data_IF_624360142784
#
_entry.id   IF_624360142784
#
_cell.length_a   1.000
_cell.length_b   1.000
_cell.length_c   1.000
_cell.angle_alpha   90.00
_cell.angle_beta   90.00
_cell.angle_gamma   90.00
#
_symmetry.space_group_name_H-M   'P 1'
#
loop_
_entity.id
_entity.type
_entity.pdbx_description
1 polymer ?
#
# COMPACT_ATOMS: atom_id res chain seq x y z
N UNK A 1 1.95 -20.10 -8.32
CA UNK A 1 2.90 -18.74 -8.45
C UNK A 1 2.39 -18.01 -9.37
N UNK A 2 3.01 -16.72 -8.70
CA UNK A 2 2.51 -15.81 -9.74
C UNK A 2 3.24 -14.39 -9.62
N UNK A 3 3.18 -13.35 -10.21
CA UNK A 3 4.28 -11.99 -10.67
C UNK A 3 3.63 -11.20 -9.60
N UNK A 4 4.19 -10.06 -8.61
CA UNK A 4 3.96 -9.43 -7.75
C UNK A 4 4.61 -7.83 -8.43
N UNK A 5 4.23 -6.69 -8.59
CA UNK A 5 4.49 -5.32 -8.69
C UNK A 5 4.42 -4.10 -7.59
N UNK A 6 5.71 -4.03 -7.17
CA UNK A 6 5.36 -2.88 -6.38
C UNK A 6 6.03 -1.02 -6.95
N UNK A 7 5.02 -0.36 -7.27
CA UNK A 7 5.20 0.55 -8.16
C UNK A 7 6.02 1.72 -6.72
N UNK A 8 6.59 2.63 -7.15
CA UNK A 8 7.33 3.60 -6.73
C UNK A 8 7.17 4.98 -6.78
N UNK A 9 6.34 6.35 -6.47
CA UNK A 9 6.21 6.66 -7.25
C UNK A 9 6.83 8.02 -6.27
N UNK A 10 7.00 9.00 -7.02
CA UNK A 10 6.74 10.46 -6.44
C UNK A 10 6.04 11.22 -6.86
N UNK A 11 4.26 11.20 -6.17
CA UNK A 11 3.23 11.92 -6.47
C UNK A 11 3.33 13.19 -5.84
N UNK A 12 2.61 14.08 -6.18
CA UNK A 12 2.64 15.86 -6.29
C UNK A 12 1.03 15.87 -5.74
N UNK A 13 0.34 17.38 -5.62
CA UNK A 13 -0.73 17.60 -5.54
C UNK A 13 -1.60 17.87 -7.06
N UNK A 14 -1.09 17.13 -8.57
CA UNK A 14 -1.95 17.61 -9.29
C UNK A 14 -2.01 15.85 -9.78
N UNK A 15 -3.41 15.44 -9.43
CA UNK A 15 -4.50 14.05 -9.80
C UNK A 15 -3.85 13.47 -11.08
N UNK A 16 -4.31 14.64 -12.22
CA UNK A 16 -3.84 14.18 -13.94
C UNK A 16 -2.46 13.92 -13.61
N UNK A 17 -1.50 14.51 -13.72
CA UNK A 17 0.07 14.34 -12.94
C UNK A 17 0.57 12.70 -12.74
N UNK A 18 -0.24 12.65 -11.55
CA UNK A 18 -0.51 11.54 -10.94
C UNK A 18 -0.72 10.12 -11.38
N UNK A 19 -2.10 10.53 -12.55
CA UNK A 19 -2.99 9.44 -12.96
C UNK A 19 -1.79 8.93 -14.40
N UNK A 20 -1.09 9.67 -14.46
CA UNK A 20 -0.27 9.55 -16.04
C UNK A 20 0.71 8.80 -15.92
N UNK A 21 1.82 8.86 -14.66
CA UNK A 21 2.78 8.68 -14.21
C UNK A 21 2.52 7.09 -13.65
N UNK A 22 1.12 6.74 -12.96
CA UNK A 22 0.65 5.73 -12.16
C UNK A 22 0.61 4.65 -13.37
N UNK A 23 -0.09 5.43 -13.99
CA UNK A 23 -1.07 3.96 -15.42
C UNK A 23 0.34 3.58 -16.19
N UNK A 24 1.71 4.94 -16.72
CA UNK A 24 2.71 4.25 -17.16
C UNK A 24 3.15 3.30 -16.53
N UNK A 25 3.22 3.50 -15.36
CA UNK A 25 4.18 2.09 -14.35
C UNK A 25 3.37 1.00 -14.14
N UNK A 26 1.72 1.28 -13.98
CA UNK A 26 1.45 -0.14 -14.37
C UNK A 26 1.27 -0.78 -15.14
N UNK A 27 1.31 -0.44 -16.61
CA UNK A 27 1.15 -0.89 -17.95
C UNK A 27 2.31 -1.29 -18.24
N UNK A 28 4.14 -0.67 -17.95
CA UNK A 28 4.79 -1.19 -18.13
C UNK A 28 5.10 -2.33 -17.24
N UNK A 29 4.42 -2.79 -16.00
CA UNK A 29 4.92 -3.39 -15.04
C UNK A 29 4.12 -4.72 -15.74
N UNK A 30 2.86 -4.40 -16.39
CA UNK A 30 2.17 -5.48 -17.00
C UNK A 30 3.01 -6.18 -18.22
N UNK A 31 3.36 -5.26 -18.63
CA UNK A 31 4.61 -5.98 -19.95
C UNK A 31 5.61 -6.55 -19.53
N UNK A 32 6.01 -6.31 -18.32
CA UNK A 32 6.99 -7.21 -17.50
C UNK A 32 6.66 -8.57 -16.72
N UNK A 33 4.80 -8.67 -17.11
CA UNK A 33 4.04 -9.70 -17.04
C UNK A 33 3.93 -9.70 -15.30
N UNK A 34 3.48 -9.04 -14.61
CA UNK A 34 3.15 -8.67 -13.31
C UNK A 34 1.22 -9.52 -13.48
N UNK A 35 1.25 -10.15 -12.44
CA UNK A 35 -0.20 -10.67 -12.32
C UNK A 35 -1.04 -9.91 -11.41
N UNK A 36 -0.39 -9.20 -9.98
CA UNK A 36 -0.59 -7.95 -9.44
C UNK A 36 -0.25 -6.95 -8.87
N UNK A 37 -0.58 -5.97 -9.15
CA UNK A 37 0.33 -4.34 -8.97
C UNK A 37 -0.30 -3.31 -8.12
N UNK A 38 0.17 -3.13 -7.21
CA UNK A 38 0.39 -2.81 -5.63
C UNK A 38 0.89 -1.02 -6.52
N UNK A 39 0.25 0.02 -5.99
CA UNK A 39 0.79 1.64 -5.86
C UNK A 39 1.14 1.91 -4.10
N UNK A 40 2.32 2.84 -4.53
CA UNK A 40 1.87 3.54 -2.65
C UNK A 40 0.58 4.36 -2.32
N UNK A 41 1.22 4.74 -0.95
CA UNK A 41 0.02 5.42 -0.29
C UNK A 41 -0.19 6.74 -0.74
N UNK A 42 -0.78 7.51 -0.79
CA UNK A 42 -1.20 9.03 -1.18
C UNK A 42 -1.35 8.70 -2.95
N UNK A 43 -1.25 7.77 -3.50
CA UNK A 43 -1.44 7.26 -4.85
C UNK A 43 -2.05 8.32 -6.45
N UNK A 44 -2.89 9.05 -5.77
CA UNK A 44 -3.26 10.30 -6.74
C UNK A 44 -3.21 11.70 -6.26
N UNK A 45 -3.04 11.72 -4.88
CA UNK A 45 -2.88 13.04 -4.63
C UNK A 45 -1.82 12.91 -3.34
N UNK A 46 -0.80 13.77 -3.15
CA UNK A 46 -0.04 14.19 -2.29
C UNK A 46 0.20 15.79 -1.78
N UNK A 47 -0.31 15.99 -0.81
CA UNK A 47 -0.31 16.88 0.07
C UNK A 47 -0.61 17.69 1.18
N UNK A 48 0.07 18.07 1.66
CA UNK A 48 0.08 18.75 3.33
C UNK A 48 -1.32 19.64 3.65
N UNK A 49 -1.62 20.14 2.96
CA UNK A 49 -2.66 21.59 2.84
C UNK A 49 -4.22 20.57 2.69
N UNK A 50 -4.54 20.84 3.94
CA UNK A 50 -6.09 20.26 4.17
C UNK A 50 -7.30 20.86 3.33
N UNK A 51 -6.82 22.07 2.35
CA UNK A 51 -8.03 22.88 2.02
C UNK A 51 -7.67 22.17 0.40
N UNK A 52 -6.85 22.04 0.08
CA UNK A 52 -6.42 21.43 -1.16
C UNK A 52 -6.80 19.80 -1.19
N UNK A 53 -6.70 18.84 0.24
CA UNK A 53 -7.46 17.58 0.28
C UNK A 53 -8.78 17.48 -0.26
N UNK A 54 -9.54 18.68 0.64
CA UNK A 54 -11.01 18.84 0.37
C UNK A 54 -11.51 18.64 -0.83
N UNK A 55 -10.81 19.95 -1.29
CA UNK A 55 -11.45 20.37 -3.19
C UNK A 55 -11.35 19.36 -4.08
N UNK A 56 -10.03 18.59 -4.02
CA UNK A 56 -9.48 17.94 -5.26
C UNK A 56 -9.99 16.02 -4.40
N UNK A 57 -10.30 16.22 -3.58
CA UNK A 57 -11.13 14.47 -3.27
C UNK A 57 -12.06 14.31 -3.45
N UNK A 58 -12.49 13.15 -4.47
CA UNK A 58 -13.74 13.10 -5.06
C UNK A 58 -14.34 11.66 -4.12
N UNK A 59 -15.14 11.52 -4.09
CA UNK A 59 -16.13 10.16 -3.75
C UNK A 59 -16.01 9.06 -4.38
N UNK A 60 -16.19 7.79 -3.91
CA UNK A 60 -15.45 6.62 -4.25
C UNK A 60 -16.10 6.25 -5.71
N UNK A 61 -17.93 6.44 -5.65
CA UNK A 61 -18.65 6.25 -7.04
C UNK A 61 -18.58 7.30 -7.79
N UNK A 62 -17.97 8.12 -7.84
CA UNK A 62 -17.81 9.63 -8.67
C UNK A 62 -16.30 9.84 -8.70
N UNK A 63 -15.56 9.35 -8.91
CA UNK A 63 -14.05 9.26 -8.64
C UNK A 63 -12.92 8.96 -10.29
N UNK A 64 -12.49 9.68 -10.37
CA UNK A 64 -12.43 10.12 -12.33
C UNK A 64 -10.88 8.54 -12.10
N UNK A 65 -10.28 9.27 -10.78
CA UNK A 65 -8.37 7.94 -10.76
C UNK A 65 -9.10 7.20 -10.66
N UNK A 66 -10.10 6.46 -9.95
CA UNK A 66 -10.52 5.04 -9.60
C UNK A 66 -11.15 4.57 -11.14
N UNK A 67 -11.90 5.42 -11.94
CA UNK A 67 -12.72 4.87 -13.24
C UNK A 67 -11.63 4.61 -13.98
N UNK A 68 -10.23 5.38 -14.10
CA UNK A 68 -9.29 4.87 -14.92
C UNK A 68 -8.55 4.25 -14.88
N UNK A 69 -7.99 3.88 -13.51
CA UNK A 69 -7.51 2.35 -13.14
C UNK A 69 -8.44 1.23 -13.23
N UNK A 70 -9.67 1.34 -13.07
CA UNK A 70 -10.80 0.55 -13.76
C UNK A 70 -10.53 -0.20 -14.75
N UNK A 71 -10.56 0.71 -15.18
CA UNK A 71 -10.41 0.75 -17.14
C UNK A 71 -9.32 -0.47 -17.42
N UNK A 72 -8.11 -0.30 -16.83
CA UNK A 72 -6.86 -0.46 -16.91
C UNK A 72 -6.65 -2.07 -16.28
N UNK A 73 -7.42 -2.26 -15.23
CA UNK A 73 -8.04 -3.50 -14.44
C UNK A 73 -8.44 -4.20 -15.46
N UNK A 74 -9.70 -3.69 -16.09
CA UNK A 74 -10.36 -4.85 -17.04
C UNK A 74 -9.70 -5.12 -18.37
N UNK A 75 -9.01 -4.02 -18.72
CA UNK A 75 -8.62 -4.05 -20.21
C UNK A 75 -7.03 -5.17 -20.41
N UNK A 76 -6.26 -5.35 -19.37
CA UNK A 76 -5.14 -6.14 -18.89
C UNK A 76 -5.65 -7.46 -18.34
N UNK A 77 -6.98 -7.38 -17.73
CA UNK A 77 -7.39 -8.83 -16.88
C UNK A 77 -6.53 -8.76 -15.97
N UNK A 78 -6.09 -7.84 -14.94
CA UNK A 78 -5.41 -7.80 -13.69
C UNK A 78 -5.64 -7.16 -12.80
N UNK A 79 -5.46 -7.90 -11.34
CA UNK A 79 -5.56 -7.46 -9.88
C UNK A 79 -4.84 -6.07 -10.21
N UNK A 80 -5.05 -4.89 -9.37
CA UNK A 80 -4.50 -4.02 -9.38
C UNK A 80 -4.80 -3.22 -7.54
N UNK A 81 -4.43 -3.00 -6.84
CA UNK A 81 -4.20 -2.35 -5.82
C UNK A 81 -4.07 -1.00 -5.71
N UNK A 82 -4.67 0.02 -5.78
CA UNK A 82 -4.31 1.31 -5.25
C UNK A 82 -4.09 1.39 -3.54
N UNK A 83 -2.69 1.74 -3.80
CA UNK A 83 -2.19 1.55 -2.17
C UNK A 83 -2.96 2.60 -0.85
N UNK A 84 -2.99 3.63 -1.46
CA UNK A 84 -4.15 4.34 -0.99
C UNK A 84 -4.65 5.69 -1.94
N UNK A 85 -5.74 6.25 -1.86
CA UNK A 85 -6.17 7.62 -2.08
C UNK A 85 -7.26 8.11 -1.05
N UNK A 86 -7.12 9.75 -1.14
CA UNK A 86 -8.17 10.05 -0.14
C UNK A 86 -9.34 10.30 -0.69
N UNK A 87 -10.45 9.65 -0.01
CA UNK A 87 -11.95 9.22 -0.70
C UNK A 87 -12.44 10.61 0.05
N UNK A 88 -13.39 11.24 -0.17
CA UNK A 88 -14.13 12.12 0.34
C UNK A 88 -15.66 11.84 0.96
N UNK A 89 -15.81 11.15 1.97
CA UNK A 89 -16.85 10.92 3.01
C UNK A 89 -18.18 12.06 3.09
N UNK A 90 -17.82 12.81 3.36
CA UNK A 90 -18.81 14.08 3.76
C UNK A 90 -17.89 15.40 3.25
N UNK A 91 -18.44 16.38 3.15
CA UNK A 91 -17.98 17.91 2.93
C UNK A 91 -17.08 18.24 3.70
N UNK A 92 -16.59 17.85 4.85
CA UNK A 92 -15.54 18.05 5.82
C UNK A 92 -14.77 16.45 6.08
N UNK A 93 -14.93 15.68 5.97
CA UNK A 93 -14.81 14.61 5.78
C UNK A 93 -13.69 13.38 5.10
N UNK A 94 -12.51 12.86 5.48
CA UNK A 94 -11.91 12.16 4.00
C UNK A 94 -11.74 10.75 4.79
N UNK A 95 -11.67 9.83 4.00
CA UNK A 95 -10.33 8.60 4.21
C UNK A 95 -9.41 8.20 3.50
N UNK A 96 -8.23 7.90 3.87
CA UNK A 96 -7.09 7.25 3.41
C UNK A 96 -7.51 5.97 3.36
N UNK A 97 -8.12 5.78 2.18
CA UNK A 97 -8.65 4.28 1.31
C UNK A 97 -7.48 3.66 0.59
N UNK A 98 -7.29 2.22 0.86
CA UNK A 98 -6.56 1.57 0.00
C UNK A 98 -8.12 1.39 -1.02
N UNK A 99 -7.81 0.49 -2.46
CA UNK A 99 -8.96 0.01 -3.06
C UNK A 99 -8.43 -1.13 -4.05
N UNK A 100 -9.12 -2.31 -3.94
CA UNK A 100 -8.22 -3.19 -4.48
C UNK A 100 -9.75 -3.65 -5.97
N UNK A 101 -9.03 -3.54 -7.12
CA UNK A 101 -9.48 -3.59 -8.56
C UNK A 101 -9.26 -5.70 -8.99
N UNK A 102 -10.38 -6.31 -9.68
CA UNK A 102 -10.56 -7.43 -9.86
C UNK A 102 -10.70 -7.20 -11.34
N UNK A 103 -9.67 -8.49 -11.66
CA UNK A 103 -9.64 -8.64 -13.61
C UNK A 103 -10.98 -7.83 -14.47
N UNK A 104 -11.80 -8.24 -13.86
CA UNK A 104 -13.23 -7.28 -14.46
C UNK A 104 -13.64 -5.41 -14.30
N UNK A 105 -12.57 -5.26 -13.50
CA UNK A 105 -12.45 -4.02 -13.49
C UNK A 105 -13.38 -3.75 -12.09
N UNK A 106 -13.63 -4.15 -11.18
CA UNK A 106 -15.04 -3.93 -10.30
C UNK A 106 -14.05 -4.15 -8.80
N UNK A 107 -14.35 -3.12 -8.08
CA UNK A 107 -13.53 -2.94 -6.82
C UNK A 107 -14.31 -4.30 -6.35
N UNK A 108 -13.23 -4.78 -5.85
CA UNK A 108 -12.94 -6.27 -5.23
C UNK A 108 -13.06 -6.18 -3.12
N UNK A 109 -12.94 -5.41 -2.96
CA UNK A 109 -12.99 -4.70 -1.58
C UNK A 109 -11.81 -3.23 -1.60
N UNK A 110 -12.15 -2.56 -0.57
CA UNK A 110 -10.96 -1.38 0.06
C UNK A 110 -11.17 -1.93 1.42
N UNK A 111 -9.88 -0.80 2.36
CA UNK A 111 -9.78 -0.50 3.66
C UNK A 111 -8.89 1.02 3.94
N UNK A 112 -9.83 1.16 4.96
CA UNK A 112 -9.66 2.43 5.15
C UNK A 112 -8.89 2.48 6.07
N UNK A 113 -7.38 3.29 6.58
CA UNK A 113 -6.31 3.15 7.01
C UNK A 113 -6.98 2.99 8.63
N UNK A 114 -6.20 2.75 9.27
CA UNK A 114 -7.02 2.88 11.15
C UNK A 114 -5.84 3.38 12.04
N UNK A 115 -4.91 3.22 11.51
CA UNK A 115 -3.78 3.97 12.46
C UNK A 115 -3.60 4.83 12.20
N UNK A 116 -3.96 6.44 12.65
CA UNK A 116 -3.53 7.91 11.84
C UNK A 116 -1.96 8.37 12.61
N UNK A 117 -1.34 8.68 11.37
CA UNK A 117 0.07 9.30 12.11
C UNK A 117 -0.21 10.68 12.30
N UNK A 118 -0.12 10.65 13.86
CA UNK A 118 0.06 11.73 14.36
C UNK A 118 1.53 11.44 15.42
N UNK A 119 2.51 12.38 14.72
CA UNK A 119 3.27 12.43 15.33
C UNK A 119 4.56 13.62 15.35
N UNK A 120 4.89 13.58 16.07
CA UNK A 120 5.92 14.73 16.29
C UNK A 120 7.65 14.77 16.56
N UNK A 121 7.89 14.53 15.11
CA UNK A 121 10.02 13.83 14.66
C UNK A 121 10.49 14.84 15.29
N UNK A 122 10.34 16.37 15.58
CA UNK A 122 11.56 17.28 15.39
C UNK A 122 10.11 18.36 16.08
N UNK A 123 11.25 19.98 16.15
CA UNK A 123 10.36 21.24 16.53
C UNK A 123 9.68 21.42 14.79
N UNK A 124 10.78 21.06 13.75
CA UNK A 124 9.94 21.43 12.67
C UNK A 124 9.61 20.62 11.97
N UNK A 125 9.01 19.00 12.23
CA UNK A 125 8.74 17.98 11.74
C UNK A 125 7.63 17.61 12.80
N UNK A 126 6.39 17.82 12.24
CA UNK A 126 4.99 17.43 13.42
C UNK A 126 3.89 16.66 12.13
N UNK A 127 3.29 15.66 12.33
CA UNK A 127 2.03 15.40 11.25
C UNK A 127 0.56 15.07 12.36
N UNK A 128 -0.12 15.60 11.67
CA UNK A 128 -1.41 15.27 12.44
C UNK A 128 -2.54 14.59 11.43
N UNK A 129 -2.26 13.38 10.77
CA UNK A 129 -3.20 12.62 10.14
C UNK A 129 -4.63 13.05 10.39
N UNK A 130 -5.20 12.78 11.50
CA UNK A 130 -6.38 12.36 12.16
C UNK A 130 -7.10 13.67 12.12
N UNK A 131 -6.29 15.26 12.08
CA UNK A 131 -7.03 16.15 11.53
C UNK A 131 -7.84 16.35 10.60
N UNK A 132 -7.47 15.49 9.26
CA UNK A 132 -7.48 15.61 8.18
C UNK A 132 -8.58 14.32 7.24
N UNK A 133 -7.96 13.16 8.20
CA UNK A 133 -8.42 12.23 7.67
C UNK A 133 -9.81 10.91 8.91
N UNK A 134 -10.87 10.40 8.85
CA UNK A 134 -11.32 9.90 9.87
C UNK A 134 -10.77 8.21 10.04
N UNK A 135 -10.30 7.90 11.04
CA UNK A 135 -9.80 6.50 11.34
C UNK A 135 -10.59 5.74 10.90
N UNK A 136 -10.26 4.22 10.17
CA UNK A 136 -10.81 3.22 9.60
C UNK A 136 -11.02 2.46 11.07
N UNK A 137 -12.21 1.54 10.92
CA UNK A 137 -12.49 0.51 12.08
C UNK A 137 -12.25 -0.99 11.87
N UNK A 138 -12.30 -1.44 10.62
CA UNK A 138 -12.05 -3.17 10.62
C UNK A 138 -11.44 -3.06 9.54
N UNK A 139 -10.86 -4.37 9.85
CA UNK A 139 -9.35 -5.39 9.66
C UNK A 139 -10.14 -6.12 8.60
N UNK A 140 -9.41 -5.76 7.58
CA UNK A 140 -9.80 -6.39 5.64
C UNK A 140 -8.44 -7.42 5.35
N UNK A 141 -9.41 -8.15 4.98
CA UNK A 141 -8.88 -9.16 3.91
C UNK A 141 -9.77 -9.61 2.60
N UNK A 142 -8.85 -9.71 1.63
CA UNK A 142 -9.34 -10.18 0.18
C UNK A 142 -8.91 -11.16 -0.47
N UNK A 143 -9.92 -12.08 -0.93
CA UNK A 143 -8.89 -13.32 -1.70
C UNK A 143 -9.08 -12.85 -3.24
N UNK A 144 -7.88 -13.27 -2.96
CA UNK A 144 -7.07 -13.29 -4.43
C UNK A 144 -6.95 -14.57 -5.26
N UNK A 145 -6.94 -15.33 -5.75
CA UNK A 145 -6.59 -16.18 -7.05
C UNK A 145 -5.55 -17.09 -5.92
N UNK A 146 -4.54 -16.71 -5.73
CA UNK A 146 -3.64 -17.27 -4.82
C UNK A 146 -3.46 -17.11 -3.42
N UNK A 147 -4.31 -16.91 -3.06
CA UNK A 147 -5.03 -16.83 -1.16
C UNK A 147 -5.31 -15.56 -0.70
N UNK A 148 -5.30 -15.35 0.71
CA UNK A 148 -6.01 -14.35 1.55
C UNK A 148 -4.33 -13.51 1.57
N UNK A 149 -5.19 -12.20 1.17
CA UNK A 149 -4.44 -10.97 1.47
C UNK A 149 -4.94 -10.33 2.87
N UNK A 150 -3.76 -9.56 3.65
CA UNK A 150 -4.61 -8.44 4.38
C UNK A 150 -3.93 -6.95 3.74
N UNK A 151 -4.79 -6.03 4.35
CA UNK A 151 -4.73 -4.67 3.84
C UNK A 151 -4.13 -4.07 5.33
N UNK A 152 -3.08 -3.19 5.11
CA UNK A 152 -2.44 -2.12 5.44
C UNK A 152 -2.18 -0.85 5.08
N UNK A 153 -1.97 -0.01 5.85
CA UNK A 153 -1.30 1.10 5.08
C UNK A 153 0.18 1.97 6.03
N UNK A 154 1.04 1.95 5.30
CA UNK A 154 2.04 3.03 6.12
C UNK A 154 2.47 2.64 7.72
N UNK A 155 1.81 3.83 8.41
CA UNK A 155 2.12 4.02 9.68
C UNK A 155 1.20 2.28 10.69
N UNK A 156 0.49 2.04 10.02
CA UNK A 156 -0.42 0.45 10.54
C UNK A 156 1.16 -0.54 10.53
N UNK A 157 2.23 -0.31 9.85
CA UNK A 157 2.95 -1.47 10.07
C UNK A 157 3.86 -1.38 11.72
N UNK A 158 3.44 -0.13 12.44
CA UNK A 158 4.18 -0.29 13.23
C UNK A 158 2.98 -1.01 14.61
N UNK A 159 1.85 -1.37 14.28
CA UNK A 159 0.91 -2.35 14.96
C UNK A 159 1.06 -3.27 14.54
N UNK A 160 1.50 -4.38 15.62
CA UNK A 160 1.95 -5.64 15.15
C UNK A 160 0.48 -6.79 15.15
N UNK A 161 -0.34 -6.45 16.61
CA UNK A 161 -1.72 -6.95 16.54
C UNK A 161 -2.42 -6.98 15.37
N UNK A 162 -2.49 -5.72 14.50
CA UNK A 162 -3.52 -5.89 12.50
C UNK A 162 -2.90 -6.85 12.44
N UNK A 163 -1.39 -7.04 12.16
CA UNK A 163 -0.87 -8.23 11.12
C UNK A 163 -1.40 -9.82 11.58
N UNK A 164 -0.74 -9.76 13.27
CA UNK A 164 -1.28 -11.02 13.90
C UNK A 164 -2.60 -11.32 13.51
N UNK A 165 -3.44 -10.60 13.76
CA UNK A 165 -4.88 -11.07 13.76
C UNK A 165 -4.98 -11.53 11.84
N UNK A 166 -4.74 -10.49 11.09
CA UNK A 166 -4.81 -11.20 9.66
C UNK A 166 -4.21 -12.13 9.11
N UNK A 167 -3.29 -12.17 9.75
CA UNK A 167 -1.88 -13.59 9.51
C UNK A 167 -3.50 -14.96 10.30
N UNK A 168 -3.88 -14.79 11.66
CA UNK A 168 -4.83 -15.75 12.19
C UNK A 168 -5.88 -16.29 11.59
N UNK A 169 -6.76 -15.21 10.55
CA UNK A 169 -7.28 -15.58 9.75
C UNK A 169 -6.96 -15.77 8.51
N UNK A 170 -5.64 -16.41 8.81
CA UNK A 170 -5.24 -16.99 7.12
C UNK A 170 -4.61 -15.66 6.27
N UNK A 171 -4.10 -14.75 5.99
CA UNK A 171 -3.64 -14.40 5.56
C UNK A 171 -2.24 -14.62 5.16
N UNK A 172 -1.81 -14.87 4.18
CA UNK A 172 -0.48 -15.36 3.76
C UNK A 172 0.02 -14.15 3.06
N UNK A 173 -0.30 -12.85 2.64
CA UNK A 173 -0.19 -11.75 1.84
C UNK A 173 -0.08 -10.51 2.86
N UNK A 174 0.65 -9.84 2.81
CA UNK A 174 0.25 -8.22 3.59
C UNK A 174 0.61 -7.50 2.67
N UNK A 175 -0.16 -6.06 2.29
CA UNK A 175 -0.11 -5.16 1.55
C UNK A 175 0.83 -3.92 2.82
N UNK A 176 1.71 -3.17 2.01
CA UNK A 176 1.95 -1.76 3.10
C UNK A 176 2.33 -1.00 1.99
N UNK A 177 1.38 -0.30 1.25
CA UNK A 177 1.55 0.94 0.72
C UNK A 177 2.06 2.37 1.42
N UNK A 178 2.94 2.84 1.69
CA UNK A 178 3.72 3.60 2.31
C UNK A 178 4.20 4.87 1.75
N UNK A 179 4.09 6.55 2.49
CA UNK A 179 4.68 7.49 2.19
C UNK A 179 5.65 7.50 3.55
N UNK A 180 6.03 7.00 3.63
CA UNK A 180 7.40 6.74 5.18
C UNK A 180 8.18 7.93 5.01
N UNK A 181 8.30 8.61 6.02
CA UNK A 181 9.37 10.18 5.94
C UNK A 181 10.79 9.12 5.71
N UNK A 182 11.48 10.05 4.96
CA UNK A 182 12.72 9.80 5.33
C UNK A 182 13.66 9.43 6.60
N UNK A 183 13.12 10.55 7.78
CA UNK A 183 13.73 10.63 8.76
C UNK A 183 13.84 8.78 9.44
N UNK A 184 12.52 8.87 9.56
CA UNK A 184 12.07 7.24 9.90
C UNK A 184 12.42 6.00 9.25
N UNK A 185 12.38 6.10 7.94
CA UNK A 185 12.58 5.50 7.05
C UNK A 185 13.93 4.31 7.08
N UNK A 186 15.15 5.57 7.04
CA UNK A 186 16.51 4.98 7.51
C UNK A 186 16.39 4.26 8.37
N UNK A 187 15.52 4.31 9.69
CA UNK A 187 16.28 3.87 10.82
C UNK A 187 15.09 2.62 11.21
N UNK A 188 13.83 2.65 10.36
CA UNK A 188 13.01 1.43 10.77
C UNK A 188 11.98 0.92 9.74
N UNK A 189 11.95 1.39 8.78
CA UNK A 189 11.64 0.45 7.44
C UNK A 189 11.91 -0.81 7.29
N UNK A 190 12.85 -1.48 7.10
CA UNK A 190 13.51 -2.49 6.24
C UNK A 190 13.23 -3.69 7.62
N UNK A 191 13.16 -3.21 8.94
CA UNK A 191 13.62 -3.69 10.04
C UNK A 191 11.79 -4.21 10.41
N UNK A 192 10.74 -3.16 11.06
CA UNK A 192 9.67 -3.15 10.50
C UNK A 192 9.10 -4.44 9.78
N UNK A 193 9.55 -4.12 8.54
CA UNK A 193 8.60 -4.89 7.16
C UNK A 193 9.32 -6.33 7.67
N UNK A 194 10.53 -7.16 7.84
CA UNK A 194 10.98 -8.13 8.25
C UNK A 194 10.42 -8.31 9.68
N UNK A 195 9.88 -8.02 10.20
CA UNK A 195 9.29 -8.43 11.80
C UNK A 195 8.16 -9.09 11.31
N UNK A 196 7.54 -7.93 10.39
CA UNK A 196 5.60 -8.11 9.55
C UNK A 196 6.02 -9.80 8.70
N UNK A 197 6.97 -9.71 8.16
CA UNK A 197 7.19 -11.02 7.30
C UNK A 197 7.84 -12.38 8.54
N UNK A 198 8.53 -12.28 9.12
CA UNK A 198 8.85 -13.47 10.17
C UNK A 198 7.99 -13.34 11.44
N UNK A 199 7.15 -12.65 12.07
CA UNK A 199 6.23 -13.12 12.80
C UNK A 199 5.34 -14.19 12.61
N UNK A 200 4.63 -13.45 11.26
CA UNK A 200 3.44 -14.17 10.36
C UNK A 200 3.78 -15.14 9.78
N UNK A 201 4.72 -15.16 9.34
CA UNK A 201 4.71 -16.13 8.00
C UNK A 201 4.05 -15.35 6.90
N UNK A 202 4.22 -14.37 6.34
CA UNK A 202 3.23 -13.78 5.20
C UNK A 202 4.76 -13.22 4.45
N UNK A 203 4.07 -12.94 3.02
CA UNK A 203 4.62 -11.69 2.37
C UNK A 203 4.33 -10.60 2.33
N UNK A 204 5.23 -9.71 1.83
CA UNK A 204 4.96 -8.47 2.51
C UNK A 204 5.17 -7.59 1.46
N UNK A 205 4.18 -6.93 0.81
CA UNK A 205 4.67 -6.29 -0.52
C UNK A 205 4.42 -4.56 0.32
N UNK A 206 5.13 -4.07 -0.54
CA UNK A 206 5.62 -2.42 0.38
C UNK A 206 5.37 -1.93 -0.82
N UNK A 207 4.78 -0.97 -1.46
CA UNK A 207 4.83 -0.32 -2.24
C UNK A 207 5.14 1.09 -2.16
N UNK A 208 5.82 2.03 -2.12
CA UNK A 208 6.41 3.11 -1.74
C UNK A 208 6.16 4.77 -2.29
N UNK A 209 6.04 5.56 -1.56
CA UNK A 209 6.58 7.12 -2.25
C UNK A 209 7.76 7.19 -1.75
N UNK A 210 8.89 7.92 -3.01
CA UNK A 210 10.37 8.60 -2.76
C UNK A 210 10.64 9.68 -3.31
N UNK A 211 11.77 10.39 -2.88
CA UNK A 211 12.32 11.17 -3.29
C UNK A 211 11.56 12.60 -2.36
N UNK A 212 11.45 14.10 -2.57
CA UNK A 212 11.26 15.21 -2.81
C UNK A 212 9.54 15.24 -3.52
N UNK A 213 8.48 15.75 -2.34
CA UNK A 213 7.09 16.05 -3.25
C UNK A 213 7.31 17.88 -2.93
N UNK A 214 6.24 17.58 -3.60
CA UNK A 214 5.58 19.29 -3.73
C UNK A 214 5.98 20.16 -2.74
N UNK A 215 5.80 19.61 -2.01
CA UNK A 215 5.84 20.52 -0.12
C UNK A 215 6.77 20.01 0.22
N UNK A 216 8.08 19.99 -0.28
CA UNK A 216 9.21 19.46 0.37
C UNK A 216 9.41 18.65 1.47
N UNK A 217 8.17 17.52 1.20
CA UNK A 217 8.08 16.54 2.24
C UNK A 217 9.12 15.55 1.45
N UNK A 218 10.05 15.02 2.58
CA UNK A 218 11.34 13.65 1.55
C UNK A 218 10.52 12.42 2.59
N UNK A 219 10.10 11.77 1.52
CA UNK A 219 10.09 10.31 1.79
C UNK A 219 11.05 9.23 1.44
N UNK A 220 10.69 7.94 2.03
CA UNK A 220 12.13 7.66 1.98
C UNK A 220 12.74 6.63 0.94
N UNK A 221 11.54 6.23 0.25
CA UNK A 221 11.31 5.09 -1.19
C UNK A 221 11.41 3.68 -0.93
N UNK A 222 12.78 2.86 -1.14
CA UNK A 222 12.53 1.41 -0.89
C UNK A 222 11.48 0.68 -0.89
N UNK A 223 10.72 0.74 -2.27
CA UNK A 223 9.96 -0.38 -2.36
C UNK A 223 10.33 -1.82 -2.35
N UNK A 224 9.56 -2.44 -1.85
CA UNK A 224 10.52 -3.68 -0.89
C UNK A 224 9.39 -4.95 -1.32
N UNK A 225 9.78 -6.06 -1.95
CA UNK A 225 9.16 -7.43 -2.10
C UNK A 225 9.71 -8.15 -0.64
N UNK A 226 9.12 -8.61 0.39
CA UNK A 226 9.90 -9.33 1.50
C UNK A 226 8.95 -10.81 1.42
N UNK A 227 9.71 -12.14 1.14
CA UNK A 227 9.11 -13.32 1.48
C UNK A 227 9.04 -13.57 3.15
N UNK A 228 8.00 -14.43 3.60
CA UNK A 228 7.78 -14.95 4.75
C UNK A 228 8.75 -15.32 5.82
N UNK A 229 10.42 -15.59 4.99
CA UNK A 229 11.24 -15.82 6.14
C UNK A 229 12.05 -14.69 6.14
N UNK A 230 11.49 -13.49 6.08
CA UNK A 230 12.69 -12.49 6.22
C UNK A 230 13.34 -12.06 4.74
N UNK A 231 13.73 -12.97 3.85
CA UNK A 231 14.48 -12.41 2.67
C UNK A 231 14.01 -11.28 2.22
N UNK A 232 14.82 -10.48 1.49
CA UNK A 232 14.39 -9.39 0.43
C UNK A 232 14.53 -9.73 -0.61
N UNK A 233 13.19 -10.74 -1.69
CA UNK A 233 13.25 -10.86 -2.96
C UNK A 233 13.51 -9.60 -3.78
N UNK A 234 13.03 -8.57 -3.72
CA UNK A 234 13.37 -7.44 -4.39
C UNK A 234 13.27 -6.12 -3.87
N UNK A 235 13.81 -4.71 -3.86
CA UNK A 235 13.86 -3.72 -3.70
C UNK A 235 14.05 -2.78 -4.71
N UNK A 236 13.71 -1.35 -4.64
CA UNK A 236 13.79 0.02 -5.48
C UNK A 236 14.08 0.64 -4.36
N UNK A 237 15.49 0.95 -4.22
CA UNK A 237 15.70 2.46 -3.31
C UNK A 237 15.12 3.38 -3.22
N UNK A 238 15.43 3.95 -4.72
CA UNK A 238 15.61 5.82 -5.13
C UNK A 238 15.04 5.91 -6.37
N UNK A 239 14.41 7.01 -6.99
CA UNK A 239 13.60 7.33 -8.05
C UNK A 239 12.30 6.47 -8.34
N UNK A 240 11.96 6.95 -9.49
CA UNK A 240 10.06 6.19 -10.03
C UNK A 240 10.34 5.21 -10.53
N UNK A 241 9.29 4.11 -10.94
CA UNK A 241 9.50 2.43 -11.68
C UNK A 241 8.99 1.95 -10.54
N UNK A 242 9.18 0.42 -10.74
CA UNK A 242 8.60 -0.79 -10.30
C UNK A 242 9.60 -1.99 -10.01
N UNK A 243 9.26 -2.90 -9.20
CA UNK A 243 10.25 -4.07 -8.83
C UNK A 243 8.99 -4.90 -8.81
N UNK A 244 9.60 -6.25 -9.68
CA UNK A 244 8.93 -7.24 -9.47
C UNK A 244 9.47 -8.63 -9.14
N UNK A 245 8.52 -9.89 -8.46
CA UNK A 245 8.80 -11.03 -7.97
C UNK A 245 8.07 -12.13 -7.90
N UNK A 246 9.10 -13.01 -8.12
CA UNK A 246 7.70 -14.19 -8.52
C UNK A 246 7.25 -14.59 -7.24
N UNK A 247 6.04 -15.35 -7.18
CA UNK A 247 5.80 -15.47 -5.05
C UNK A 247 5.02 -17.32 -5.57
N UNK A 248 5.53 -17.61 -4.82
CA UNK A 248 5.23 -19.27 -4.33
C UNK A 248 3.91 -18.94 -3.35
N UNK A 249 3.00 -19.18 -3.46
CA UNK A 249 1.73 -19.00 -2.54
C UNK A 249 1.86 -19.92 -1.31
N UNK A 250 2.33 -21.30 -1.52
CA UNK A 250 2.39 -22.16 -0.96
C UNK A 250 3.65 -21.83 0.81
N UNK A 251 4.64 -21.27 -0.21
CA UNK A 251 6.02 -21.15 0.93
C UNK A 251 5.46 -20.94 2.36
N UNK A 252 4.22 -19.39 3.03
CA UNK A 252 3.99 -19.45 4.03
C UNK A 252 3.22 -20.73 4.77
N UNK A 253 2.42 -21.33 3.84
CA UNK A 253 1.96 -22.48 5.07
C UNK A 253 2.82 -23.69 5.47
N UNK A 254 3.81 -24.08 3.97
CA UNK A 254 5.18 -25.18 4.70
C UNK A 254 6.01 -24.25 5.67
N UNK A 255 6.08 -22.84 5.84
CA UNK A 255 6.55 -22.22 7.01
C UNK A 255 6.05 -22.59 9.00
N UNK A 256 4.53 -21.90 7.95
CA UNK A 256 3.74 -22.19 9.62
C UNK A 256 3.59 -23.05 10.10
N UNK A 257 3.63 -24.52 9.23
CA UNK A 257 3.76 -26.08 9.80
C UNK A 257 4.77 -26.32 10.62
N UNK A 258 6.06 -25.82 9.85
CA UNK A 258 7.20 -26.15 10.85
C UNK A 258 7.78 -25.00 12.04
N UNK A 259 6.95 -24.03 12.09
CA UNK A 259 7.18 -22.98 13.27
C UNK A 259 5.79 -22.37 13.61
N UNK A 260 5.15 -23.36 14.20
CA UNK A 260 3.23 -22.77 14.50
C UNK A 260 3.22 -21.71 15.30
N UNK A 261 3.80 -20.41 15.49
CA UNK A 261 3.77 -19.43 15.97
C UNK A 261 2.49 -18.95 15.86
N UNK A 262 1.49 -19.16 14.89
CA UNK A 262 0.15 -18.13 14.64
C UNK A 262 -0.65 -19.05 15.94
N UNK A 263 -0.95 -20.55 16.05
CA UNK A 263 -1.28 -21.01 17.04
C UNK A 263 -1.69 -20.94 18.17
N UNK A 264 -0.48 -19.91 18.92
CA UNK A 264 -0.03 -19.86 20.47
C UNK A 264 -0.55 -18.59 20.57
N UNK A 265 -1.03 -18.23 21.74
CA UNK A 265 -1.80 -17.16 22.10
C UNK A 265 -1.18 -16.15 22.43
#
# INVERSE_FOLDING_TARGET
MFNVSCIQLTSDNNVFSNLEKTTDLIISSIKKKADFIITPENTSLFTLDHRELLEKAEEMNNNFFLESISRISKSYKKWILIGSLPIKLSKKLLANRSVLFNPNGKIANYYDKIHMFDVKLSKKEKYEESKKFLAGKKKVLARLPWGLMGFSICYDVRFPNLYRELAKKGAIFMTVPSAFTKTTGEKHWHTLLKARAIENFSYIFAAAQTGKHYNNRLTYGHSLIISPDWEILKEKEKGEGFIIAKIDENLPNKLRAKIPSLKSN
#
